data_IF_837957991944
#
_entry.id   IF_837957991944
#
_cell.length_a   1.000
_cell.length_b   1.000
_cell.length_c   1.000
_cell.angle_alpha   90.00
_cell.angle_beta   90.00
_cell.angle_gamma   90.00
#
_symmetry.space_group_name_H-M   'P 1'
#
loop_
_entity.id
_entity.type
_entity.pdbx_description
1 polymer ?
#
# COMPACT_ATOMS: atom_id res chain seq x y z
N UNK A 1 6.66 -5.46 11.54
CA UNK A 1 7.06 -4.23 10.60
C UNK A 1 5.82 -3.33 11.10
N UNK A 2 5.78 -2.47 11.63
CA UNK A 2 4.87 -1.68 12.09
C UNK A 2 5.09 -0.12 12.28
N UNK A 3 6.34 -0.04 11.43
CA UNK A 3 7.07 1.63 11.18
C UNK A 3 6.57 1.50 9.28
N UNK A 4 5.74 1.12 8.81
CA UNK A 4 5.76 0.53 6.86
C UNK A 4 4.45 0.76 7.16
N UNK A 5 4.23 1.85 5.58
CA UNK A 5 2.63 2.01 5.16
C UNK A 5 3.51 1.36 3.73
N UNK A 6 2.43 0.17 3.16
CA UNK A 6 2.57 -0.24 1.97
C UNK A 6 1.69 0.59 1.17
N UNK A 7 2.00 1.21 -0.16
CA UNK A 7 1.38 2.14 -1.21
C UNK A 7 1.53 0.69 -1.98
N UNK A 8 0.45 1.20 -2.91
CA UNK A 8 0.54 0.44 -4.62
C UNK A 8 -1.11 1.26 -5.38
N UNK A 9 -0.38 1.30 -6.79
CA UNK A 9 -1.48 2.03 -7.69
C UNK A 9 -1.99 0.74 -8.49
N UNK A 10 -3.28 0.59 -8.70
CA UNK A 10 -4.28 -0.27 -9.54
C UNK A 10 -5.23 0.14 -10.25
N UNK A 11 -4.89 -0.11 -11.66
CA UNK A 11 -6.51 -0.30 -12.28
C UNK A 11 -7.31 -0.58 -11.71
N UNK A 12 -8.48 -0.47 -11.55
CA UNK A 12 -10.05 -1.36 -11.67
C UNK A 12 -10.81 -0.58 -12.75
N UNK A 13 -11.53 -1.29 -13.09
CA UNK A 13 -12.61 -1.13 -14.23
C UNK A 13 -13.96 -1.94 -14.32
N UNK A 14 -14.91 -1.53 -14.32
CA UNK A 14 -16.26 -2.52 -14.49
C UNK A 14 -16.19 -3.34 -15.53
N UNK A 15 -16.63 -4.51 -15.56
CA UNK A 15 -16.37 -5.49 -16.04
C UNK A 15 -17.08 -5.99 -17.63
N UNK A 16 -18.18 -5.20 -17.45
CA UNK A 16 -18.88 -5.07 -18.96
C UNK A 16 -18.87 -3.74 -19.70
N UNK A 17 -17.50 -2.98 -19.22
CA UNK A 17 -16.76 -1.41 -19.26
C UNK A 17 -15.59 -1.15 -19.83
N UNK A 18 -14.99 -1.81 -21.27
CA UNK A 18 -13.65 -1.53 -21.21
C UNK A 18 -12.99 0.24 -20.89
N UNK A 19 -14.63 0.98 -21.70
CA UNK A 19 -14.30 2.43 -21.44
C UNK A 19 -13.92 2.58 -20.14
N UNK A 20 -14.61 2.14 -19.19
CA UNK A 20 -14.91 2.62 -17.91
C UNK A 20 -14.24 2.34 -16.82
N UNK A 21 -12.64 2.72 -16.72
CA UNK A 21 -11.78 2.28 -15.81
C UNK A 21 -11.03 3.35 -15.14
N UNK A 22 -10.42 3.23 -13.88
CA UNK A 22 -9.92 4.31 -13.67
C UNK A 22 -8.64 3.78 -12.60
N UNK A 23 -7.70 4.17 -12.19
CA UNK A 23 -6.43 4.08 -11.56
C UNK A 23 -6.95 4.86 -10.26
N UNK A 24 -6.29 3.80 -9.11
CA UNK A 24 -6.25 4.00 -7.78
C UNK A 24 -4.68 3.98 -7.00
N UNK A 25 -5.04 4.64 -5.55
CA UNK A 25 -3.70 4.43 -5.27
C UNK A 25 -4.51 3.95 -3.83
N UNK A 26 -3.99 3.27 -3.16
CA UNK A 26 -3.98 2.47 -1.80
C UNK A 26 -2.82 1.95 -0.71
N UNK A 27 -3.76 3.01 0.22
CA UNK A 27 -2.60 2.64 1.30
C UNK A 27 -2.88 1.72 2.60
N UNK A 28 -1.77 0.97 2.97
CA UNK A 28 -2.59 -0.37 4.24
C UNK A 28 -1.07 -0.51 5.17
N UNK A 29 -1.49 -0.03 6.24
CA UNK A 29 -0.44 -0.25 7.36
C UNK A 29 -0.41 -1.67 8.20
N UNK A 30 0.21 -2.01 9.11
CA UNK A 30 0.38 -3.28 10.25
C UNK A 30 -0.88 -3.05 10.54
N UNK A 31 -2.54 -3.70 11.02
CA UNK A 31 -3.22 -3.69 11.88
C UNK A 31 -2.41 -3.88 13.55
N UNK A 32 -2.18 -3.06 14.43
CA UNK A 32 -1.44 -2.76 15.95
C UNK A 32 -2.21 -2.11 16.84
N UNK A 33 -1.99 -2.31 18.00
CA UNK A 33 -2.53 -1.48 19.18
C UNK A 33 -2.22 -0.06 19.10
N UNK A 34 -3.15 1.13 19.22
CA UNK A 34 -3.13 2.59 20.01
C UNK A 34 -3.36 2.74 21.32
N UNK A 35 -1.81 2.58 22.01
CA UNK A 35 -2.20 3.19 23.18
C UNK A 35 -2.75 4.27 23.81
N UNK A 36 -2.20 4.77 23.02
CA UNK A 36 -3.40 6.49 23.07
C UNK A 36 -4.55 6.88 22.92
N UNK A 37 -4.83 5.78 21.84
CA UNK A 37 -6.62 6.14 21.44
C UNK A 37 -7.48 5.00 22.50
N UNK A 38 -6.49 4.06 22.84
CA UNK A 38 -6.75 2.80 23.54
C UNK A 38 -8.08 2.03 22.49
N UNK A 39 -7.45 2.11 21.44
CA UNK A 39 -8.11 1.19 20.39
C UNK A 39 -7.33 0.50 19.38
N UNK A 40 -7.75 -0.37 19.06
CA UNK A 40 -7.12 -1.11 17.85
C UNK A 40 -7.36 -0.45 16.48
N UNK A 41 -5.85 0.09 15.65
CA UNK A 41 -5.33 0.78 14.64
C UNK A 41 -5.97 -0.42 13.72
N UNK A 42 -7.10 -0.42 12.78
CA UNK A 42 -7.61 -1.24 11.49
C UNK A 42 -6.57 -1.63 10.25
N UNK A 43 -5.42 -0.66 10.12
CA UNK A 43 -4.46 -0.90 9.48
C UNK A 43 -4.91 -0.04 7.97
N UNK A 44 -5.96 0.07 8.00
CA UNK A 44 -6.43 1.07 6.71
C UNK A 44 -6.32 2.38 6.82
N UNK A 45 -5.38 3.07 6.16
CA UNK A 45 -4.98 4.53 5.58
C UNK A 45 -6.10 5.03 4.49
N UNK A 46 -6.25 4.25 3.25
CA UNK A 46 -7.09 5.10 2.64
C UNK A 46 -6.84 4.39 1.09
N UNK A 47 -8.12 5.06 0.45
CA UNK A 47 -7.44 4.44 -1.06
C UNK A 47 -8.42 5.88 -2.20
N UNK A 48 -7.66 6.40 -2.89
CA UNK A 48 -7.86 7.80 -3.50
C UNK A 48 -7.53 7.23 -4.63
N UNK A 49 -8.81 7.89 -5.92
CA UNK A 49 -8.37 8.20 -7.23
C UNK A 49 -7.66 9.10 -8.03
N UNK A 50 -7.09 8.41 -8.90
CA UNK A 50 -6.76 9.71 -10.16
C UNK A 50 -7.59 9.96 -10.88
N UNK A 51 -7.63 11.06 -10.40
CA UNK A 51 -9.19 11.91 -11.30
C UNK A 51 -8.61 13.36 -11.64
N UNK A 52 -9.46 13.98 -12.91
CA UNK A 52 -9.21 15.71 -12.84
C UNK A 52 -10.70 16.05 -13.34
N UNK A 53 -10.54 17.23 -12.63
CA UNK A 53 -12.15 18.30 -13.33
C UNK A 53 -11.88 18.60 -14.68
N UNK A 54 -12.68 18.25 -15.96
CA UNK A 54 -13.25 18.96 -17.19
C UNK A 54 -12.28 20.39 -16.96
N UNK A 55 -10.94 20.82 -17.85
CA UNK A 55 -10.54 21.69 -17.79
C UNK A 55 -11.07 23.63 -18.65
N UNK A 56 -11.98 22.85 -18.50
CA UNK A 56 -13.49 23.95 -18.58
C UNK A 56 -13.46 24.86 -17.19
N UNK A 57 -12.91 24.58 -16.14
CA UNK A 57 -13.13 25.10 -14.87
C UNK A 57 -11.86 25.29 -14.25
N UNK A 58 -11.03 25.99 -14.76
CA UNK A 58 -9.48 25.98 -13.81
C UNK A 58 -9.34 25.93 -12.37
N UNK A 59 -9.27 24.86 -11.84
CA UNK A 59 -8.54 24.50 -10.87
C UNK A 59 -8.16 23.05 -10.67
N UNK A 60 -6.42 22.84 -10.79
CA UNK A 60 -5.68 21.93 -10.59
C UNK A 60 -5.63 21.19 -9.40
N UNK A 61 -6.70 22.10 -8.67
CA UNK A 61 -5.73 21.52 -6.72
C UNK A 61 -6.58 21.07 -6.10
N UNK A 62 -8.24 21.01 -6.60
CA UNK A 62 -9.27 20.84 -5.32
C UNK A 62 -10.26 19.44 -5.35
N UNK A 63 -9.60 18.41 -5.64
CA UNK A 63 -10.32 17.43 -5.87
C UNK A 63 -10.12 16.25 -4.78
N UNK A 64 -8.99 16.71 -4.18
CA UNK A 64 -9.01 15.60 -3.47
C UNK A 64 -9.19 15.81 -1.92
N UNK A 65 -9.13 17.16 -1.50
CA UNK A 65 -9.92 17.28 -0.49
C UNK A 65 -11.63 17.33 0.30
N UNK A 66 -12.25 17.08 -0.46
CA UNK A 66 -13.87 17.09 -0.11
C UNK A 66 -14.48 15.82 -0.02
N UNK A 67 -14.97 15.71 0.85
CA UNK A 67 -16.09 14.81 1.63
C UNK A 67 -16.72 14.53 0.28
N UNK A 68 -16.49 13.60 -0.73
CA UNK A 68 -17.48 12.86 -1.53
C UNK A 68 -18.84 13.13 -2.11
N UNK A 69 -19.41 13.24 -0.77
CA UNK A 69 -21.25 13.92 -0.74
C UNK A 69 -21.36 15.08 -0.72
N UNK A 70 -19.96 16.14 -0.88
CA UNK A 70 -20.57 17.55 -1.31
C UNK A 70 -20.28 17.79 -2.77
N UNK A 71 -18.73 17.04 -3.19
CA UNK A 71 -18.62 17.87 -4.50
C UNK A 71 -19.57 17.00 -5.57
N UNK A 72 -20.46 16.10 -5.85
CA UNK A 72 -21.39 15.27 -6.01
C UNK A 72 -22.62 16.34 -6.61
N UNK A 73 -23.19 16.87 -4.84
CA UNK A 73 -23.97 17.80 -4.98
C UNK A 73 -24.04 19.06 -5.84
N UNK A 74 -22.89 19.87 -5.94
CA UNK A 74 -22.74 21.21 -6.35
C UNK A 74 -22.52 21.45 -7.88
N UNK A 75 -23.07 20.70 -8.64
CA UNK A 75 -23.74 21.13 -9.79
C UNK A 75 -22.30 20.45 -10.83
N UNK A 76 -22.31 19.63 -11.59
CA UNK A 76 -22.28 19.92 -13.32
C UNK A 76 -20.48 19.54 -13.37
N UNK A 77 -19.70 19.05 -12.17
CA UNK A 77 -18.15 19.04 -13.20
C UNK A 77 -18.33 17.64 -13.32
N UNK A 78 -17.70 17.65 -14.49
CA UNK A 78 -17.37 16.43 -15.42
C UNK A 78 -16.10 15.37 -15.00
N UNK A 79 -15.78 14.74 -14.12
CA UNK A 79 -14.75 13.56 -13.98
C UNK A 79 -14.49 13.33 -14.98
N UNK A 80 -13.05 13.73 -15.14
CA UNK A 80 -11.79 12.69 -16.51
C UNK A 80 -10.89 12.03 -15.40
N UNK A 81 -10.55 10.63 -16.06
CA UNK A 81 -10.00 10.02 -15.27
C UNK A 81 -8.39 10.16 -16.19
N UNK A 82 -7.32 9.91 -15.01
CA UNK A 82 -5.87 10.20 -15.20
C UNK A 82 -5.52 9.45 -16.53
N UNK A 83 -5.34 9.47 -17.41
CA UNK A 83 -4.98 7.88 -18.67
C UNK A 83 -3.53 7.60 -17.92
N UNK A 84 -2.93 8.80 -17.92
CA UNK A 84 -1.24 9.01 -17.72
C UNK A 84 -0.60 9.13 -16.05
N UNK A 85 -0.44 8.21 -15.90
CA UNK A 85 -0.02 8.67 -14.39
C UNK A 85 1.94 8.93 -14.43
N UNK A 86 1.93 10.05 -13.83
CA UNK A 86 3.54 10.49 -13.91
C UNK A 86 4.21 10.17 -12.43
N UNK A 87 4.93 10.51 -12.16
CA UNK A 87 5.51 10.16 -10.91
C UNK A 87 5.45 11.41 -9.79
N UNK A 88 5.04 12.42 -10.74
CA UNK A 88 4.51 13.84 -10.02
C UNK A 88 2.61 14.05 -9.40
N UNK A 89 2.41 13.28 -10.17
CA UNK A 89 0.93 12.48 -9.46
C UNK A 89 0.69 11.54 -8.51
N UNK A 90 1.88 10.95 -8.24
CA UNK A 90 2.22 9.70 -7.31
C UNK A 90 2.67 10.74 -5.97
N UNK A 91 3.88 11.65 -5.89
CA UNK A 91 4.46 12.65 -5.36
C UNK A 91 2.77 13.34 -4.53
N UNK A 92 2.15 13.77 -5.55
CA UNK A 92 1.35 14.37 -4.91
C UNK A 92 0.22 14.32 -4.10
N UNK A 93 -0.12 12.71 -4.74
CA UNK A 93 -1.22 11.79 -3.66
C UNK A 93 -0.44 11.54 -2.94
N UNK A 94 1.10 11.46 -2.68
CA UNK A 94 1.58 10.79 -1.10
C UNK A 94 1.71 11.97 -0.13
N UNK A 95 1.76 13.33 -0.96
CA UNK A 95 1.45 14.11 0.19
C UNK A 95 0.36 15.10 0.53
N UNK A 96 -0.64 14.96 0.00
CA UNK A 96 -1.73 15.49 -0.16
C UNK A 96 -3.06 14.84 0.80
N UNK A 97 -2.67 13.11 0.17
CA UNK A 97 -3.93 11.87 1.40
C UNK A 97 -2.76 11.27 2.10
N UNK A 98 -1.73 10.44 1.60
CA UNK A 98 -0.95 9.45 2.18
C UNK A 98 -0.48 10.04 3.58
N UNK A 99 0.57 10.81 2.80
CA UNK A 99 0.78 11.55 4.72
C UNK A 99 0.03 12.21 5.57
N UNK A 100 -1.13 12.86 5.81
CA UNK A 100 -2.58 13.20 6.23
C UNK A 100 -2.73 12.07 6.86
N UNK A 101 -3.46 11.04 6.04
CA UNK A 101 -3.64 10.22 6.36
C UNK A 101 -3.15 9.18 7.50
N UNK A 102 -1.77 9.07 7.37
CA UNK A 102 -0.89 8.52 8.26
C UNK A 102 -1.01 9.26 9.71
N UNK A 103 -0.33 10.78 9.67
CA UNK A 103 -0.57 11.57 10.66
C UNK A 103 -1.50 11.40 11.44
N UNK A 104 -2.94 11.12 10.72
CA UNK A 104 -4.13 10.92 11.51
C UNK A 104 -4.55 9.47 12.01
N UNK A 105 -4.29 8.73 11.40
CA UNK A 105 -4.95 7.39 11.75
C UNK A 105 -3.72 6.68 12.54
N UNK A 106 -2.32 6.69 11.65
CA UNK A 106 -1.17 5.77 12.68
C UNK A 106 -1.22 6.17 14.24
N UNK A 107 -0.57 4.93 14.84
CA UNK A 107 -0.21 5.44 16.14
C UNK A 107 0.44 6.40 16.34
N UNK A 108 0.54 7.07 17.50
CA UNK A 108 1.27 8.19 17.62
C UNK A 108 2.40 7.86 18.65
N UNK A 109 2.53 6.69 18.98
CA UNK A 109 3.94 5.74 19.78
C UNK A 109 4.70 5.83 18.61
N UNK A 110 5.06 5.49 17.20
CA UNK A 110 5.86 5.54 15.91
C UNK A 110 6.57 7.10 15.43
N UNK A 111 5.91 8.17 16.32
CA UNK A 111 6.44 9.46 15.69
C UNK A 111 7.74 9.63 16.34
N UNK A 112 8.41 8.55 17.29
CA UNK A 112 9.95 8.48 17.71
C UNK A 112 10.64 8.37 16.60
N UNK A 113 9.98 7.12 15.54
CA UNK A 113 11.01 6.76 15.18
C UNK A 113 10.83 6.74 13.48
N UNK A 114 11.62 6.78 12.49
CA UNK A 114 11.31 6.50 11.01
C UNK A 114 10.09 5.91 10.74
N UNK A 115 9.57 6.20 9.73
CA UNK A 115 8.27 5.68 9.42
C UNK A 115 8.22 5.54 8.02
N UNK A 116 8.28 4.56 7.06
CA UNK A 116 8.84 4.13 5.77
C UNK A 116 7.13 4.11 5.02
N UNK A 117 7.03 4.88 4.17
CA UNK A 117 6.17 4.81 2.75
C UNK A 117 7.19 3.93 2.15
N UNK A 118 6.26 2.84 1.35
CA UNK A 118 7.21 1.05 0.12
C UNK A 118 6.39 1.52 -0.73
N UNK A 119 6.73 2.08 -1.99
CA UNK A 119 5.98 1.65 -3.22
C UNK A 119 6.14 0.75 -4.20
N UNK A 120 5.27 -0.52 -4.33
CA UNK A 120 5.66 -1.56 -5.44
C UNK A 120 5.58 -0.92 -6.85
N UNK A 121 5.68 -0.35 -7.30
CA UNK A 121 5.69 0.41 -8.72
C UNK A 121 7.29 0.71 -8.92
N UNK A 122 7.96 -0.08 -9.73
CA UNK A 122 9.39 0.44 -10.07
C UNK A 122 9.63 1.71 -10.83
N UNK A 123 7.96 1.21 -12.08
CA UNK A 123 8.30 2.36 -13.19
C UNK A 123 8.17 3.78 -12.77
N UNK A 124 7.53 4.08 -11.15
CA UNK A 124 6.82 5.11 -10.88
C UNK A 124 7.81 5.43 -8.83
N UNK A 125 8.57 4.63 -9.45
CA UNK A 125 9.88 5.32 -7.94
C UNK A 125 9.85 6.28 -7.46
N UNK A 126 9.41 6.73 -6.53
CA UNK A 126 9.83 7.79 -5.71
C UNK A 126 11.29 7.62 -5.39
N UNK A 127 12.05 8.79 -5.28
CA UNK A 127 13.31 8.65 -4.48
C UNK A 127 13.44 8.31 -3.32
N UNK A 128 14.35 7.71 -2.48
CA UNK A 128 14.74 7.91 -1.45
C UNK A 128 14.96 9.54 -0.51
N UNK A 129 14.56 9.70 0.46
CA UNK A 129 14.79 11.32 0.05
C UNK A 129 13.93 12.22 -0.47
N UNK A 130 13.47 12.04 -1.21
CA UNK A 130 12.26 13.22 -1.85
C UNK A 130 12.23 14.09 -1.42
N UNK A 131 13.17 15.59 -1.40
CA UNK A 131 12.53 16.28 -0.88
C UNK A 131 11.43 17.25 -0.35
N UNK A 132 10.72 16.88 -1.48
CA UNK A 132 9.02 17.49 -1.36
C UNK A 132 8.79 16.62 -0.18
N UNK A 133 8.57 15.20 -0.13
CA UNK A 133 7.59 14.17 0.83
C UNK A 133 8.60 14.29 2.26
N UNK A 134 9.94 14.62 2.15
CA UNK A 134 10.60 15.00 3.31
C UNK A 134 9.81 15.74 4.27
N UNK A 135 10.21 16.85 3.27
CA UNK A 135 9.60 18.23 4.10
C UNK A 135 7.99 17.93 4.66
N UNK A 136 7.01 17.04 4.03
CA UNK A 136 5.52 17.31 4.28
C UNK A 136 5.61 15.97 5.46
N UNK A 137 6.83 15.26 5.48
CA UNK A 137 6.69 13.81 6.49
C UNK A 137 7.47 14.71 7.77
N UNK A 138 8.24 15.43 7.72
CA UNK A 138 9.25 15.80 8.80
C UNK A 138 8.32 16.93 9.67
N UNK A 139 6.72 17.18 9.79
CA UNK A 139 5.88 18.00 10.35
C UNK A 139 5.13 17.37 11.55
N UNK A 140 4.67 17.84 12.02
CA UNK A 140 3.86 17.17 13.34
C UNK A 140 4.77 16.89 14.65
N UNK A 141 5.91 16.06 14.90
CA UNK A 141 6.69 15.23 15.13
C UNK A 141 6.93 14.42 14.52
N UNK A 142 6.63 13.80 13.11
CA UNK A 142 7.01 12.50 12.52
C UNK A 142 8.12 12.99 11.56
N UNK A 143 8.66 11.28 11.51
CA UNK A 143 9.71 11.27 10.48
C UNK A 143 9.11 10.55 8.95
N UNK A 144 8.57 10.79 7.92
CA UNK A 144 7.84 10.06 7.50
C UNK A 144 9.00 10.08 6.26
N UNK A 145 9.64 8.68 5.43
CA UNK A 145 10.45 8.82 4.49
C UNK A 145 9.65 7.61 3.33
N UNK A 146 10.09 7.84 2.14
CA UNK A 146 10.21 6.92 1.18
C UNK A 146 11.07 5.78 1.12
N UNK A 147 11.28 4.91 0.94
CA UNK A 147 11.69 3.47 0.63
C UNK A 147 11.56 2.68 -0.25
N UNK A 148 12.83 2.54 -0.71
CA UNK A 148 12.20 1.47 -2.33
C UNK A 148 11.90 0.05 -1.31
N UNK A 149 11.30 -0.78 -2.07
CA UNK A 149 11.37 -2.21 -2.04
C UNK A 149 12.68 -2.74 -3.50
N UNK A 150 12.90 -4.14 -2.79
CA UNK A 150 13.77 -4.12 -3.73
C UNK A 150 13.45 -4.65 -4.92
N UNK A 151 14.34 -4.94 -6.11
CA UNK A 151 14.59 -5.22 -7.36
C UNK A 151 13.81 -6.10 -7.39
N UNK A 152 13.03 -6.42 -8.28
CA UNK A 152 12.68 -8.12 -9.10
C UNK A 152 11.84 -8.49 -8.04
N UNK A 153 11.33 -8.15 -6.90
CA UNK A 153 10.41 -9.09 -5.70
C UNK A 153 9.02 -8.76 -5.67
N UNK A 154 8.35 -8.99 -6.27
CA UNK A 154 7.21 -9.17 -6.26
C UNK A 154 6.23 -10.01 -5.37
N UNK A 155 7.24 -11.14 -4.28
CA UNK A 155 6.49 -11.56 -3.35
C UNK A 155 6.88 -10.94 -1.83
N UNK A 156 7.40 -9.91 -2.08
CA UNK A 156 7.83 -8.93 -1.09
C UNK A 156 6.28 -7.46 -1.10
N UNK A 157 5.36 -7.54 -1.70
CA UNK A 157 4.29 -6.79 -1.49
C UNK A 157 3.02 -7.24 -0.45
N UNK A 158 2.67 -6.31 0.33
CA UNK A 158 1.89 -6.56 1.32
C UNK A 158 0.35 -6.58 0.09
N UNK A 159 0.20 -5.40 -0.84
CA UNK A 159 -0.96 -4.99 -1.55
C UNK A 159 -0.62 -6.20 -3.01
N UNK A 160 -0.25 -7.21 -2.65
CA UNK A 160 -0.21 -8.18 -3.96
C UNK A 160 -1.54 -8.35 -4.94
N UNK A 161 -1.47 -9.17 -5.77
CA UNK A 161 -2.55 -8.95 -7.09
C UNK A 161 -3.39 -9.67 -5.96
N UNK A 162 -3.70 -10.78 -5.35
CA UNK A 162 -5.03 -11.42 -4.66
C UNK A 162 -5.52 -10.63 -3.80
N UNK A 163 -4.70 -9.40 -2.98
CA UNK A 163 -5.38 -8.37 -2.20
C UNK A 163 -6.07 -7.55 -2.97
N UNK A 164 -5.52 -7.20 -4.02
CA UNK A 164 -5.91 -6.27 -5.00
C UNK A 164 -7.30 -6.52 -5.42
N UNK A 165 -7.36 -7.79 -5.69
CA UNK A 165 -8.74 -8.48 -6.35
C UNK A 165 -9.58 -8.33 -5.34
N UNK A 166 -9.92 -8.58 -4.28
CA UNK A 166 -10.88 -7.88 -2.92
C UNK A 166 -11.01 -6.56 -3.46
N UNK A 167 -10.05 -5.49 -3.93
CA UNK A 167 -10.76 -4.05 -4.34
C UNK A 167 -11.47 -3.79 -5.44
N UNK A 168 -11.49 -4.74 -6.04
CA UNK A 168 -12.34 -4.84 -7.52
C UNK A 168 -13.41 -5.93 -7.70
N UNK A 169 -14.16 -5.53 -6.55
CA UNK A 169 -15.80 -6.32 -7.45
C UNK A 169 -15.99 -6.38 -8.54
N UNK A 170 -16.55 -7.82 -9.20
CA UNK A 170 -17.13 -8.06 -10.00
C UNK A 170 -18.48 -7.21 -10.53
N UNK A 171 -18.12 -5.72 -11.00
CA UNK A 171 -19.88 -5.16 -11.14
C UNK A 171 -19.91 -5.05 -12.35
N UNK A 172 -20.95 -5.63 -13.17
CA UNK A 172 -21.22 -5.76 -14.23
C UNK A 172 -22.31 -4.00 -14.15
N UNK A 173 -21.86 -3.66 -15.69
CA UNK A 173 -22.85 -2.61 -16.19
C UNK A 173 -23.97 -2.24 -15.52
N UNK A 174 -24.70 -3.59 -15.81
CA UNK A 174 -25.89 -4.07 -15.41
C UNK A 174 -26.65 -3.42 -13.59
N UNK A 175 -25.63 -4.01 -12.98
CA UNK A 175 -25.70 -3.89 -11.54
C UNK A 175 -25.75 -1.85 -11.14
N UNK A 176 -25.50 -1.14 -12.01
CA UNK A 176 -25.21 0.09 -11.98
C UNK A 176 -27.04 0.53 -11.48
N UNK A 177 -26.73 1.16 -10.14
CA UNK A 177 -28.11 2.35 -9.76
C UNK A 177 -28.14 3.40 -11.21
N UNK A 178 -29.25 3.08 -11.87
CA UNK A 178 -29.18 4.67 -13.31
C UNK A 178 -29.02 6.26 -12.54
N UNK A 179 -28.66 5.98 -11.20
CA UNK A 179 -28.52 7.50 -10.63
C UNK A 179 -27.56 8.04 -10.35
N UNK A 180 -26.21 7.57 -10.75
CA UNK A 180 -24.69 8.13 -11.05
C UNK A 180 -23.83 7.71 -12.34
N UNK A 181 -22.98 8.73 -12.22
CA UNK A 181 -22.37 8.46 -13.65
C UNK A 181 -21.57 7.21 -13.55
N UNK A 182 -21.21 6.08 -14.59
CA UNK A 182 -20.17 5.10 -14.29
C UNK A 182 -19.28 5.42 -14.06
N UNK A 183 -18.01 6.06 -13.64
CA UNK A 183 -16.68 6.37 -13.05
C UNK A 183 -17.16 6.60 -11.72
N UNK A 184 -18.28 7.13 -11.96
CA UNK A 184 -18.54 7.85 -10.03
C UNK A 184 -18.75 6.13 -9.03
N UNK A 185 -19.50 4.97 -9.56
CA UNK A 185 -19.99 3.98 -9.46
C UNK A 185 -18.79 3.05 -9.25
N UNK A 186 -18.02 3.37 -10.36
CA UNK A 186 -16.84 2.88 -9.66
C UNK A 186 -16.27 2.95 -8.96
N UNK A 187 -15.81 4.05 -8.24
CA UNK A 187 -15.20 5.08 -7.57
C UNK A 187 -16.10 4.30 -5.84
N UNK A 188 -17.10 4.94 -6.07
CA UNK A 188 -17.71 4.89 -4.82
C UNK A 188 -17.88 2.91 -4.12
N UNK A 189 -17.74 2.00 -5.82
CA UNK A 189 -17.59 0.29 -5.27
C UNK A 189 -16.06 -0.15 -4.75
N UNK A 190 -14.62 0.82 -5.11
CA UNK A 190 -13.64 0.46 -4.34
C UNK A 190 -13.37 0.97 -3.42
N UNK A 191 -14.20 2.32 -2.92
CA UNK A 191 -14.06 2.56 -1.38
C UNK A 191 -14.85 2.03 -0.39
N UNK A 192 -16.44 1.52 -1.14
CA UNK A 192 -17.25 0.48 -0.19
C UNK A 192 -16.00 -0.87 -0.14
N UNK A 193 -15.41 -1.59 -0.97
CA UNK A 193 -14.98 -2.95 -1.31
C UNK A 193 -13.75 -2.90 -0.38
N UNK A 194 -12.93 -1.26 -0.36
CA UNK A 194 -11.90 -1.48 0.61
C UNK A 194 -12.48 -0.83 2.14
N UNK A 195 -13.34 -0.40 2.24
CA UNK A 195 -14.45 -0.47 3.56
C UNK A 195 -14.32 -1.33 4.37
N UNK A 196 -15.16 -2.67 3.29
CA UNK A 196 -15.44 -3.97 4.19
C UNK A 196 -13.90 -4.51 3.98
N UNK A 197 -12.89 -4.11 3.64
CA UNK A 197 -11.61 -4.97 4.11
C UNK A 197 -11.15 -5.42 5.34
N UNK A 198 -11.12 -6.27 6.48
CA UNK A 198 -11.34 -6.48 7.57
C UNK A 198 -9.80 -6.71 8.48
N UNK A 199 -9.54 -5.73 9.28
CA UNK A 199 -8.22 -5.90 9.83
C UNK A 199 -7.55 -7.05 9.64
N UNK A 200 -8.02 -8.52 9.75
CA UNK A 200 -7.75 -9.60 9.48
C UNK A 200 -7.19 -10.28 8.25
N UNK A 201 -7.83 -9.79 6.79
CA UNK A 201 -7.43 -10.07 6.07
C UNK A 201 -5.60 -9.00 5.46
N UNK A 202 -6.21 -7.44 6.27
CA UNK A 202 -4.46 -7.04 6.08
C UNK A 202 -3.43 -7.82 6.87
N UNK A 203 -3.76 -8.05 8.45
CA UNK A 203 -2.61 -8.29 8.85
C UNK A 203 -2.23 -9.78 8.81
N UNK A 204 -3.33 -10.78 7.64
CA UNK A 204 -2.46 -12.07 7.31
C UNK A 204 -2.03 -12.07 6.29
N UNK A 205 -2.54 -10.49 5.10
CA UNK A 205 -0.89 -10.07 4.02
C UNK A 205 0.06 -9.73 4.62
N UNK A 206 0.14 -8.85 5.63
CA UNK A 206 1.92 -8.77 6.37
C UNK A 206 2.18 -10.02 6.60
N UNK A 207 1.88 -10.82 7.79
CA UNK A 207 2.17 -11.87 7.56
C UNK A 207 2.61 -12.67 6.79
N UNK A 208 1.75 -12.52 5.75
CA UNK A 208 2.42 -13.50 4.73
C UNK A 208 3.38 -13.12 4.21
N UNK A 209 3.97 -11.63 4.06
CA UNK A 209 5.25 -11.00 4.08
C UNK A 209 6.08 -11.20 4.68
N UNK A 210 5.77 -11.46 5.97
CA UNK A 210 7.11 -12.28 6.87
C UNK A 210 7.44 -13.30 6.95
N UNK A 211 6.97 -13.91 6.38
CA UNK A 211 7.08 -15.72 5.93
C UNK A 211 7.73 -15.39 4.81
N UNK A 212 7.20 -14.80 4.38
CA UNK A 212 8.33 -14.69 2.59
C UNK A 212 9.67 -14.00 2.91
N UNK A 213 9.79 -13.03 3.76
CA UNK A 213 11.32 -12.27 4.18
C UNK A 213 11.68 -13.51 4.38
N UNK A 214 10.87 -14.76 5.43
CA UNK A 214 11.91 -16.05 6.29
C UNK A 214 12.43 -16.81 4.81
N UNK A 215 11.41 -17.14 4.25
CA UNK A 215 11.81 -18.30 2.94
C UNK A 215 13.25 -17.38 2.37
N UNK A 216 13.02 -16.14 1.85
CA UNK A 216 14.30 -15.47 1.33
C UNK A 216 15.43 -15.51 1.90
N UNK A 217 15.36 -15.21 3.75
CA UNK A 217 16.30 -15.39 4.32
C UNK A 217 17.31 -16.75 3.74
N UNK A 218 16.50 -18.15 4.09
CA UNK A 218 17.05 -19.25 4.49
C UNK A 218 17.30 -19.67 2.64
N UNK A 219 17.08 -19.10 1.45
CA UNK A 219 17.32 -19.68 0.54
C UNK A 219 18.23 -18.41 0.14
N UNK A 220 18.98 -17.60 0.90
CA UNK A 220 20.19 -16.73 0.43
C UNK A 220 19.89 -15.79 -0.29
N UNK A 221 18.82 -15.06 -0.80
CA UNK A 221 18.16 -14.13 -1.58
C UNK A 221 17.83 -14.81 -3.22
N UNK A 222 18.00 -16.25 -3.08
CA UNK A 222 17.22 -17.11 -4.23
C UNK A 222 16.15 -16.72 -4.88
N UNK A 223 15.76 -16.54 -6.31
CA UNK A 223 14.42 -17.05 -6.10
C UNK A 223 13.63 -18.17 -6.05
N UNK A 224 14.72 -19.06 -6.01
CA UNK A 224 14.15 -20.24 -5.73
C UNK A 224 13.70 -20.95 -3.70
N UNK A 225 12.36 -20.14 -3.89
CA UNK A 225 11.48 -20.05 -2.89
C UNK A 225 11.25 -21.43 -2.53
N UNK A 226 11.96 -22.80 -1.77
CA UNK A 226 11.51 -23.82 -1.92
C UNK A 226 9.88 -24.34 -1.10
N UNK A 227 9.33 -24.56 -1.75
CA UNK A 227 7.53 -24.38 -1.77
C UNK A 227 7.35 -25.20 -0.46
N UNK A 228 8.23 -24.73 1.17
CA UNK A 228 8.11 -25.26 2.12
C UNK A 228 6.34 -25.54 2.56
N UNK A 229 5.89 -26.39 2.68
CA UNK A 229 5.02 -26.75 2.80
C UNK A 229 4.23 -25.99 4.62
N UNK A 230 4.66 -25.90 4.92
CA UNK A 230 5.28 -24.91 5.89
C UNK A 230 5.30 -23.25 6.20
N UNK A 231 4.96 -22.95 4.95
CA UNK A 231 4.96 -21.42 4.73
C UNK A 231 3.51 -21.13 4.48
N UNK A 232 2.63 -21.51 3.95
CA UNK A 232 1.30 -21.65 3.79
C UNK A 232 0.51 -20.73 4.67
N UNK A 233 -0.44 -20.23 4.42
CA UNK A 233 -1.41 -19.19 5.49
C UNK A 233 -1.85 -20.75 6.34
N UNK A 234 -2.25 -21.95 5.69
CA UNK A 234 -3.12 -22.87 6.81
C UNK A 234 -1.88 -23.63 7.38
N UNK A 235 -0.15 -24.06 7.52
CA UNK A 235 0.32 -24.12 8.24
C UNK A 235 0.41 -23.20 9.34
N UNK A 236 0.80 -21.63 8.99
CA UNK A 236 0.55 -20.58 10.37
C UNK A 236 -0.43 -20.17 10.93
N UNK A 237 -1.33 -21.62 10.99
CA UNK A 237 -2.89 -21.42 11.34
C UNK A 237 -3.01 -21.92 12.91
N UNK A 238 -2.84 -21.35 14.14
CA UNK A 238 -3.22 -21.86 15.21
C UNK A 238 -4.34 -21.79 15.87
N UNK A 239 -6.02 -22.60 15.93
CA UNK A 239 -6.59 -22.69 16.41
C UNK A 239 -7.43 -21.70 15.79
N UNK A 240 -7.28 -21.54 14.24
CA UNK A 240 -7.84 -20.54 13.39
C UNK A 240 -7.46 -19.04 13.50
N UNK A 241 -6.01 -18.66 13.93
CA UNK A 241 -5.44 -17.49 14.46
C UNK A 241 -3.88 -18.13 13.56
N UNK A 242 -3.68 -16.71 12.96
CA UNK A 242 -2.17 -16.23 12.60
C UNK A 242 -1.69 -15.73 14.16
N UNK A 243 -0.26 -15.81 14.09
CA UNK A 243 0.66 -15.60 15.25
C UNK A 243 0.13 -13.87 14.97
N UNK A 244 0.81 -13.38 15.92
CA UNK A 244 1.17 -12.05 16.69
C UNK A 244 2.04 -11.26 15.45
N UNK A 245 3.12 -12.24 15.36
CA UNK A 245 4.63 -11.95 14.29
C UNK A 245 4.85 -13.45 13.86
N UNK A 246 5.30 -13.56 12.56
CA UNK A 246 6.23 -14.57 12.36
C UNK A 246 7.66 -14.84 13.10
N UNK A 247 8.13 -15.65 14.29
CA UNK A 247 9.37 -15.42 14.29
C UNK A 247 11.00 -16.36 13.30
N UNK A 248 11.65 -15.19 12.97
CA UNK A 248 12.45 -15.89 12.41
C UNK A 248 13.31 -17.23 12.93
N UNK A 249 12.80 -18.45 11.97
CA UNK A 249 13.63 -20.14 12.52
C UNK A 249 15.20 -19.44 12.35
N UNK A 250 15.91 -20.07 13.74
CA UNK A 250 17.19 -19.77 13.78
C UNK A 250 18.41 -20.21 12.78
N UNK A 251 17.94 -20.93 11.49
CA UNK A 251 18.44 -21.20 10.25
C UNK A 251 18.85 -20.20 9.57
N UNK A 252 17.52 -19.72 9.17
CA UNK A 252 17.44 -18.39 8.53
C UNK A 252 18.51 -17.54 8.85
N UNK A 253 18.22 -17.32 10.38
CA UNK A 253 19.37 -16.22 10.97
C UNK A 253 20.87 -16.27 10.88
N UNK A 254 21.15 -17.72 10.83
CA UNK A 254 22.61 -17.74 10.65
C UNK A 254 22.47 -17.89 9.25
N UNK A 255 22.03 -18.94 7.95
CA UNK A 255 22.22 -18.00 6.80
C UNK A 255 22.67 -16.82 6.30
N UNK A 256 21.29 -16.05 6.81
CA UNK A 256 21.77 -14.51 6.40
C UNK A 256 23.06 -13.95 7.00
N UNK A 257 24.00 -14.34 8.15
CA UNK A 257 24.43 -13.84 8.85
C UNK A 257 25.98 -14.29 8.07
N UNK A 258 25.95 -15.93 7.68
CA UNK A 258 26.98 -16.18 6.94
C UNK A 258 27.27 -15.25 5.40
N UNK A 259 25.90 -15.27 4.79
CA UNK A 259 26.01 -14.66 3.56
C UNK A 259 26.33 -13.37 3.78
N UNK A 260 26.06 -12.34 4.59
CA UNK A 260 26.44 -10.74 4.85
C UNK A 260 27.65 -10.98 5.26
N UNK A 261 28.59 -11.70 5.93
CA UNK A 261 29.66 -12.06 6.22
C UNK A 261 30.83 -12.41 4.65
N UNK A 262 30.20 -12.95 4.45
CA UNK A 262 31.51 -13.27 3.22
C UNK A 262 30.97 -12.34 1.94
N UNK A 263 30.03 -11.08 1.80
CA UNK A 263 29.48 -10.42 0.53
C UNK A 263 30.70 -9.23 1.63
N UNK A 264 30.93 -9.11 3.09
CA UNK A 264 31.85 -7.67 3.18
C UNK A 264 33.14 -8.35 3.05
N UNK A 265 33.50 -9.20 3.33
CA UNK A 265 35.02 -9.98 2.88
C UNK A 265 34.96 -9.98 1.28
N UNK A 266 34.23 -9.94 0.80
CA UNK A 266 34.79 -10.21 -0.73
C UNK A 266 34.60 -8.99 -1.31
N UNK A 267 33.88 -7.81 -0.52
CA UNK A 267 33.76 -6.72 -0.92
C UNK A 267 35.12 -5.66 -0.57
N UNK A 268 36.02 -5.93 0.67
CA UNK A 268 36.92 -6.24 1.18
C UNK A 268 38.13 -6.33 0.35
N UNK A 269 37.97 -7.50 -0.12
CA UNK A 269 39.23 -8.17 -0.98
C UNK A 269 39.17 -7.41 -2.33
N UNK A 270 38.08 -6.91 -2.92
CA UNK A 270 37.77 -6.39 -4.19
C UNK A 270 37.88 -5.21 -4.25
N UNK A 271 38.78 -4.54 -3.18
CA UNK A 271 39.30 -3.00 -3.34
C UNK A 271 40.68 -2.95 -2.80
N UNK A 272 41.45 -3.83 -3.28
CA UNK A 272 43.06 -4.08 -3.53
C UNK A 272 43.32 -4.55 -4.65
#
# INVERSE_FOLDING_TARGET
MFHVVHINTKWCALRDSEKTKAMFLIAVARPQWDRKRQQLFDGKLGVWTFIVADPSIESYFEINMVPWNEAALHGGRHLRVLETITRKDIQTMVTSNVIPAIKAKMPSSLRNEPLYIQLDNQQMRLMPHDPVIAEYGKTDGWDIQVQYQPAYSPELVVLHHDFLKILTPEMTSRSISMRLAPLIELIASVERAFAAVTKRQINDAFLALQKMMECIMVSGGSNDLISNEDATKKSLQHDGSLPVSILCKQEALLACQSALNNFNQAKLASNY
#
